data_IF_150561065746
#
_entry.id   IF_150561065746
#
_cell.length_a   1.000
_cell.length_b   1.000
_cell.length_c   1.000
_cell.angle_alpha   90.00
_cell.angle_beta   90.00
_cell.angle_gamma   90.00
#
_symmetry.space_group_name_H-M   'P 1'
#
loop_
_entity.id
_entity.type
_entity.pdbx_description
1 polymer ?
#
# COMPACT_ATOMS: atom_id res chain seq x y z
N UNK A 1 5.51 3.18 6.07
CA UNK A 1 5.75 3.88 4.63
C UNK A 1 6.92 3.94 5.07
N UNK A 2 7.17 4.92 3.77
CA UNK A 2 8.36 5.84 3.15
C UNK A 2 8.80 7.04 3.71
N UNK A 3 7.45 7.32 4.17
CA UNK A 3 6.90 8.70 5.43
C UNK A 3 5.76 8.78 5.34
N UNK A 4 4.55 9.66 6.48
CA UNK A 4 3.47 9.58 6.72
C UNK A 4 3.15 10.70 5.82
N UNK A 5 1.88 10.41 5.41
CA UNK A 5 1.11 11.17 4.40
C UNK A 5 2.29 11.24 3.29
N UNK A 6 2.74 10.70 2.85
CA UNK A 6 3.08 10.12 1.51
C UNK A 6 2.00 10.18 0.85
N UNK A 7 2.03 10.66 -0.76
CA UNK A 7 1.06 10.31 -1.86
C UNK A 7 1.50 8.92 -2.84
N UNK A 8 0.70 7.93 -2.26
CA UNK A 8 0.81 6.75 -3.59
C UNK A 8 0.36 6.94 -4.75
N UNK A 9 0.33 8.03 -5.26
CA UNK A 9 -0.36 8.30 -6.59
C UNK A 9 -1.29 7.60 -7.31
N UNK A 10 -2.11 7.14 -6.62
CA UNK A 10 -3.37 6.55 -6.70
C UNK A 10 -4.44 7.94 -6.50
N UNK A 11 -5.95 7.77 -6.73
CA UNK A 11 -6.74 8.59 -6.58
C UNK A 11 -7.97 7.84 -6.34
N UNK A 12 -8.81 8.23 -5.57
CA UNK A 12 -10.51 7.80 -5.48
C UNK A 12 -11.10 7.79 -6.38
N UNK A 13 -11.63 7.18 -6.94
CA UNK A 13 -12.78 7.16 -8.05
C UNK A 13 -13.88 7.96 -7.90
N UNK A 14 -14.97 8.10 -6.33
CA UNK A 14 -15.93 8.87 -6.34
C UNK A 14 -15.51 10.33 -6.09
N UNK A 15 -14.63 10.51 -4.99
CA UNK A 15 -14.10 12.06 -4.42
C UNK A 15 -13.04 12.13 -5.57
N UNK A 16 -12.42 12.12 -5.81
CA UNK A 16 -11.63 12.48 -6.84
C UNK A 16 -10.35 12.71 -5.68
N UNK A 17 -10.31 12.21 -4.64
CA UNK A 17 -9.09 12.67 -3.82
C UNK A 17 -7.70 11.97 -4.11
N UNK A 18 -6.71 12.38 -3.70
CA UNK A 18 -5.63 11.63 -3.81
C UNK A 18 -5.73 10.81 -2.61
N UNK A 19 -4.78 9.64 -2.64
CA UNK A 19 -4.55 9.07 -1.91
C UNK A 19 -3.67 8.74 -1.14
N UNK A 20 -3.25 9.10 -0.03
CA UNK A 20 -2.19 9.08 0.96
C UNK A 20 -2.09 7.85 1.87
N UNK A 21 -0.62 7.75 2.22
CA UNK A 21 -0.19 6.62 2.74
C UNK A 21 0.25 7.01 4.34
N UNK A 22 0.29 5.75 5.31
CA UNK A 22 0.23 5.98 6.65
C UNK A 22 0.37 4.67 7.11
N UNK A 23 0.78 4.54 8.71
CA UNK A 23 1.02 3.12 8.92
C UNK A 23 0.30 3.49 10.46
N UNK A 24 -1.24 2.57 10.67
CA UNK A 24 -2.03 2.07 11.86
C UNK A 24 -1.14 1.70 12.76
N UNK A 25 -1.99 1.86 14.08
CA UNK A 25 -1.42 1.32 15.33
C UNK A 25 -0.98 -0.05 15.12
N UNK A 26 -1.55 -0.57 14.68
CA UNK A 26 -1.69 -2.20 14.38
C UNK A 26 -0.40 -2.66 13.67
N UNK A 27 -0.33 -1.57 13.01
CA UNK A 27 1.20 -1.98 12.04
C UNK A 27 1.30 -2.10 10.86
N UNK A 28 -0.43 -1.86 10.63
CA UNK A 28 -1.20 -2.04 8.81
C UNK A 28 -0.54 -0.87 8.23
N UNK A 29 -0.62 -0.89 6.88
CA UNK A 29 -0.57 0.47 6.17
C UNK A 29 -1.79 0.50 5.50
N UNK A 30 -2.35 1.95 5.90
CA UNK A 30 -4.07 2.94 5.45
C UNK A 30 -2.97 3.38 4.07
N UNK A 31 -3.74 2.79 3.35
CA UNK A 31 -4.32 4.08 1.81
C UNK A 31 -5.58 4.99 2.31
N UNK A 32 -5.25 6.49 2.60
CA UNK A 32 -6.47 7.14 3.24
C UNK A 32 -6.58 8.12 2.04
N UNK A 33 -8.01 8.85 2.32
CA UNK A 33 -8.17 9.75 1.40
C UNK A 33 -7.82 11.35 2.07
N UNK A 34 -7.12 11.85 0.99
CA UNK A 34 -5.98 13.03 1.66
C UNK A 34 -7.54 14.61 2.35
N UNK A 35 -8.42 14.35 1.73
CA UNK A 35 -9.89 15.15 2.41
C UNK A 35 -10.64 14.61 3.48
N UNK A 36 -10.86 13.55 3.35
CA UNK A 36 -11.59 12.99 4.90
C UNK A 36 -10.72 11.92 4.86
N UNK A 37 -9.71 12.08 5.85
CA UNK A 37 -8.71 11.24 6.87
C UNK A 37 -9.21 10.04 7.56
N UNK A 38 -10.78 9.81 7.79
CA UNK A 38 -11.37 9.23 8.25
C UNK A 38 -11.78 7.66 7.38
N UNK A 39 -11.89 8.22 6.25
CA UNK A 39 -12.00 6.85 5.06
C UNK A 39 -10.68 6.39 4.51
N UNK A 40 -10.33 4.73 4.58
CA UNK A 40 -9.87 4.26 3.87
C UNK A 40 -10.12 3.45 2.61
N UNK A 41 -9.22 4.17 1.45
CA UNK A 41 -9.22 3.36 0.21
C UNK A 41 -8.78 1.65 0.15
N UNK A 42 -7.78 1.66 0.91
CA UNK A 42 -7.17 0.46 1.24
C UNK A 42 -6.41 -0.10 2.33
N UNK A 43 -5.95 -1.14 2.51
CA UNK A 43 -4.98 -1.62 3.47
C UNK A 43 -4.17 -2.66 3.18
N UNK A 44 -2.93 -2.27 3.61
CA UNK A 44 -1.87 -3.41 3.13
C UNK A 44 -1.52 -3.85 5.08
N UNK A 45 -1.74 -5.15 4.78
CA UNK A 45 -1.22 -6.14 5.98
C UNK A 45 -0.45 -7.02 6.11
N UNK A 46 0.28 -7.42 7.29
CA UNK A 46 1.33 -8.94 7.39
C UNK A 46 1.23 -9.50 8.67
N UNK A 47 0.72 -11.12 8.70
CA UNK A 47 0.62 -12.17 9.20
C UNK A 47 1.70 -12.50 10.03
N UNK A 48 2.16 -12.67 11.19
CA UNK A 48 2.64 -13.91 11.45
C UNK A 48 3.75 -14.71 11.05
N UNK A 49 2.93 -15.42 9.37
CA UNK A 49 3.70 -16.03 9.08
C UNK A 49 4.59 -15.05 7.87
N UNK A 50 4.45 -14.13 7.48
CA UNK A 50 4.87 -13.29 6.59
C UNK A 50 3.85 -12.90 5.42
N UNK A 51 3.18 -13.28 5.79
CA UNK A 51 2.19 -13.02 4.25
C UNK A 51 1.34 -12.26 4.00
N UNK A 52 1.71 -11.45 3.05
CA UNK A 52 1.33 -9.98 2.74
C UNK A 52 -0.16 -9.88 2.16
N UNK A 53 -0.98 -8.72 2.79
CA UNK A 53 -2.54 -9.02 1.68
C UNK A 53 -3.08 -7.65 1.61
N UNK A 54 -2.79 -7.38 0.64
CA UNK A 54 -3.90 -6.40 0.18
C UNK A 54 -5.23 -5.78 0.38
N UNK A 55 -6.21 -5.25 0.95
CA UNK A 55 -7.69 -5.11 1.27
C UNK A 55 -8.35 -3.45 0.62
N UNK A 56 -8.97 -3.84 -0.48
CA UNK A 56 -9.67 -2.76 -1.23
C UNK A 56 -10.87 -2.57 -0.64
N UNK A 57 -11.06 -1.35 -0.35
CA UNK A 57 -12.17 -0.45 0.50
C UNK A 57 -13.09 0.39 -0.36
N UNK A 58 -12.49 0.93 -1.59
CA UNK A 58 -12.97 1.88 -2.19
C UNK A 58 -12.37 1.79 -3.74
N UNK A 59 -12.89 2.18 -5.11
CA UNK A 59 -12.51 1.83 -6.22
C UNK A 59 -11.31 3.17 -6.33
N UNK A 60 -10.09 3.01 -7.14
CA UNK A 60 -9.00 3.80 -7.56
C UNK A 60 -9.48 4.10 -8.90
N UNK A 61 -8.95 5.23 -9.17
CA UNK A 61 -8.91 5.69 -10.69
C UNK A 61 -7.73 5.23 -11.78
N UNK A 62 -8.30 4.81 -12.41
CA UNK A 62 -7.65 4.28 -13.83
C UNK A 62 -8.01 4.94 -14.49
N UNK A 63 -6.59 4.72 -15.71
CA UNK A 63 -6.01 5.60 -16.74
C UNK A 63 -6.92 4.77 -17.92
N UNK A 64 -6.73 4.08 -18.55
CA UNK A 64 -7.10 3.24 -19.59
C UNK A 64 -8.28 2.54 -20.23
N UNK A 65 -9.41 3.77 -20.16
CA UNK A 65 -11.08 3.33 -20.47
C UNK A 65 -10.94 2.61 -21.58
N UNK A 66 -9.60 1.31 -22.16
CA UNK A 66 -10.00 0.69 -23.59
C UNK A 66 -9.18 -0.27 -23.08
N UNK A 67 -9.03 -0.69 -21.35
CA UNK A 67 -8.52 -1.91 -21.17
C UNK A 67 -9.81 -2.30 -19.86
N UNK A 68 -10.74 -2.77 -20.21
CA UNK A 68 -11.46 -2.96 -19.01
C UNK A 68 -10.86 -4.27 -17.75
N UNK A 69 -9.86 -4.51 -17.88
CA UNK A 69 -9.27 -5.67 -16.67
C UNK A 69 -7.56 -4.56 -16.22
N UNK A 70 -7.73 -3.35 -16.86
CA UNK A 70 -6.37 -3.11 -16.66
C UNK A 70 -5.31 -3.70 -15.94
N UNK A 71 -4.85 -4.99 -16.63
CA UNK A 71 -3.74 -5.91 -15.86
C UNK A 71 -2.37 -5.21 -16.41
N UNK A 72 -1.67 -5.65 -15.53
CA UNK A 72 -0.28 -6.02 -16.02
C UNK A 72 0.12 -4.62 -16.40
N UNK A 73 0.87 -3.53 -17.18
CA UNK A 73 1.24 -2.86 -17.14
C UNK A 73 0.34 -1.34 -17.09
N UNK A 74 -1.08 -2.09 -17.68
CA UNK A 74 -2.01 -0.80 -17.24
C UNK A 74 -2.89 -0.62 -16.11
N UNK A 75 -2.06 -1.63 -15.26
CA UNK A 75 -2.86 -1.93 -13.92
C UNK A 75 -2.42 -0.44 -13.04
N UNK A 76 -3.56 0.21 -12.14
CA UNK A 76 -3.07 0.95 -11.20
C UNK A 76 -1.96 0.96 -10.00
N UNK A 77 -1.12 1.47 -9.85
CA UNK A 77 -0.05 1.10 -8.93
C UNK A 77 0.51 2.03 -8.42
N UNK A 78 1.47 2.08 -6.89
CA UNK A 78 1.96 2.94 -6.28
C UNK A 78 3.03 3.24 -7.45
N UNK A 79 2.95 4.84 -7.12
CA UNK A 79 4.08 5.41 -7.74
C UNK A 79 5.36 5.23 -7.51
N UNK A 80 5.56 4.71 -6.42
CA UNK A 80 7.48 4.13 -6.27
C UNK A 80 7.02 2.63 -5.20
N UNK A 81 7.93 1.84 -5.87
CA UNK A 81 8.03 0.38 -5.25
C UNK A 81 8.35 1.16 -3.53
N UNK A 82 9.37 1.98 -3.37
CA UNK A 82 9.76 2.10 -1.45
C UNK A 82 8.75 2.89 -0.79
N UNK A 83 7.97 2.96 -1.32
CA UNK A 83 6.17 3.42 -1.11
C UNK A 83 6.12 2.78 0.56
N UNK A 84 5.83 1.47 0.23
CA UNK A 84 6.10 0.46 1.48
C UNK A 84 6.97 -0.44 1.51
N UNK A 85 7.32 -0.80 2.55
CA UNK A 85 8.84 -1.36 2.69
C UNK A 85 8.06 -2.48 3.96
N UNK A 86 8.63 -3.88 4.11
CA UNK A 86 8.74 -4.58 5.15
C UNK A 86 9.96 -5.22 5.47
N UNK A 87 10.43 -4.73 7.12
CA UNK A 87 11.14 -5.15 7.55
C UNK A 87 11.44 -6.22 8.49
N UNK A 88 12.16 -7.35 8.42
CA UNK A 88 12.10 -8.22 9.09
C UNK A 88 12.62 -8.34 10.01
N UNK A 89 13.03 -8.99 11.21
CA UNK A 89 13.89 -8.39 12.38
C UNK A 89 14.27 -10.24 12.86
N UNK A 90 15.52 -10.65 12.91
CA UNK A 90 15.82 -12.00 13.87
C UNK A 90 16.40 -11.24 14.88
N UNK A 91 16.43 -12.57 15.61
CA UNK A 91 17.07 -12.00 17.02
C UNK A 91 17.61 -13.40 17.44
N UNK A 92 19.00 -13.65 17.94
CA UNK A 92 19.40 -14.90 18.15
C UNK A 92 18.98 -15.25 19.77
N UNK A 93 20.27 -16.28 20.13
CA UNK A 93 19.69 -16.86 21.69
C UNK A 93 20.16 -16.23 21.99
N UNK A 94 20.96 -15.33 22.47
CA UNK A 94 21.40 -14.33 23.75
C UNK A 94 21.06 -12.57 23.53
N UNK A 95 20.62 -12.40 22.48
CA UNK A 95 19.81 -11.15 21.91
C UNK A 95 19.67 -10.13 21.03
N UNK A 96 20.94 -10.40 21.06
CA UNK A 96 22.06 -9.82 19.13
C UNK A 96 20.21 -10.11 18.13
N UNK A 97 20.16 -8.67 17.53
CA UNK A 97 19.62 -8.77 16.83
C UNK A 97 19.89 -8.01 15.21
N UNK A 98 19.44 -8.90 13.81
CA UNK A 98 19.54 -8.20 12.46
C UNK A 98 18.32 -8.04 12.00
N UNK A 99 18.27 -6.80 10.77
CA UNK A 99 16.86 -6.66 9.86
C UNK A 99 17.30 -6.65 8.67
N UNK A 100 15.96 -6.82 8.04
CA UNK A 100 16.08 -6.78 6.46
C UNK A 100 15.26 -6.01 6.16
N UNK A 101 15.51 -5.24 5.10
CA UNK A 101 14.04 -4.52 4.89
C UNK A 101 13.83 -4.57 3.06
N UNK A 102 12.54 -5.18 2.80
CA UNK A 102 12.26 -4.94 1.58
C UNK A 102 11.45 -4.21 0.83
N UNK A 103 11.86 -3.59 -0.20
CA UNK A 103 10.94 -2.68 -0.94
C UNK A 103 9.66 -3.24 -1.76
N UNK A 104 8.46 -3.08 -1.31
CA UNK A 104 6.97 -4.13 -1.50
C UNK A 104 5.97 -3.54 -2.13
N UNK A 105 6.48 -2.27 -2.66
CA UNK A 105 5.08 -1.55 -3.12
C UNK A 105 5.12 -1.60 -4.68
N UNK A 106 5.77 -2.47 -5.39
CA UNK A 106 5.37 -2.86 -6.45
C UNK A 106 4.97 -4.33 -6.69
N UNK A 107 4.54 -4.95 -5.77
CA UNK A 107 4.28 -5.97 -5.55
C UNK A 107 1.95 -5.93 -5.67
N UNK A 108 1.71 -4.75 -5.48
CA UNK A 108 0.43 -4.26 -5.43
C UNK A 108 0.03 -3.33 -6.80
N UNK A 109 -1.04 -4.09 -7.26
CA UNK A 109 -2.15 -3.47 -8.50
C UNK A 109 -2.72 -3.41 -8.22
N UNK A 110 -4.09 -2.13 -8.56
CA UNK A 110 -5.67 -1.82 -8.39
C UNK A 110 -5.74 -2.75 -10.17
N UNK A 111 -6.68 -3.19 -9.91
CA UNK A 111 -7.75 -3.64 -11.20
C UNK A 111 -8.94 -3.22 -11.35
N UNK A 112 -9.57 -3.25 -12.42
CA UNK A 112 -10.79 -3.04 -12.20
C UNK A 112 -12.23 -4.43 -11.63
#
# INVERSE_FOLDING_TARGET
>A
VKSAGVDSGLDDTISGDNILLRLNAGGAVEGYLENDTTTVAFLISVDATGQVTLTQNRSVVHDDTADPVESGASAAALVAADLVTLTATATDGDGDTDDATANIGDAFTFED
#
